data_IF_365618966372
#
_entry.id   IF_365618966372
#
_cell.length_a   1.000
_cell.length_b   1.000
_cell.length_c   1.000
_cell.angle_alpha   90.00
_cell.angle_beta   90.00
_cell.angle_gamma   90.00
#
_symmetry.space_group_name_H-M   'P 1'
#
loop_
_entity.id
_entity.type
_entity.pdbx_description
1 polymer ?
#
# COMPACT_ATOMS: atom_id res chain seq x y z
N UNK A 1 27.62 -2.93 9.18
CA UNK A 1 27.37 -1.76 8.35
C UNK A 1 26.30 -2.52 7.28
N UNK A 2 25.91 -1.20 7.36
CA UNK A 2 24.84 -1.17 6.48
C UNK A 2 25.10 -0.67 4.86
N UNK A 3 24.57 -2.25 3.83
CA UNK A 3 25.57 -2.09 2.31
C UNK A 3 23.73 -1.26 1.82
N UNK A 4 23.21 -0.36 2.59
CA UNK A 4 22.18 -0.31 2.29
C UNK A 4 21.79 1.16 1.29
N UNK A 5 20.87 1.55 -0.02
CA UNK A 5 21.21 3.17 -0.61
C UNK A 5 20.97 4.07 0.41
N UNK A 6 20.06 4.05 1.43
CA UNK A 6 20.15 5.33 2.63
C UNK A 6 20.99 5.58 4.16
N UNK A 7 21.41 6.15 4.06
CA UNK A 7 22.57 6.93 5.09
C UNK A 7 21.08 7.28 6.44
N UNK A 8 21.62 6.16 7.91
CA UNK A 8 20.61 6.03 8.67
C UNK A 8 21.25 7.12 9.73
N UNK A 9 20.01 7.92 9.68
CA UNK A 9 20.32 9.17 10.69
C UNK A 9 19.63 9.05 11.85
N UNK A 10 19.06 8.46 12.66
CA UNK A 10 17.92 7.99 13.91
C UNK A 10 17.28 6.62 13.77
N UNK A 11 16.77 6.40 14.74
CA UNK A 11 15.50 5.70 15.11
C UNK A 11 14.41 6.21 16.19
N UNK A 12 13.31 5.97 15.66
CA UNK A 12 12.19 6.37 16.63
C UNK A 12 11.49 5.14 16.65
N UNK A 13 10.60 4.86 18.06
CA UNK A 13 9.39 4.28 18.09
C UNK A 13 8.28 4.41 16.93
N UNK A 14 8.26 3.41 16.28
CA UNK A 14 7.01 3.27 15.69
C UNK A 14 5.27 3.91 16.65
N UNK A 15 5.06 5.12 15.63
CA UNK A 15 3.39 5.33 16.29
C UNK A 15 2.77 4.88 16.51
N UNK A 16 1.97 5.06 17.62
CA UNK A 16 0.99 4.07 17.81
C UNK A 16 -0.02 4.19 16.92
N UNK A 17 -0.88 5.37 16.48
CA UNK A 17 -1.48 5.11 15.39
C UNK A 17 -1.10 4.62 13.51
N UNK A 18 -0.36 4.48 13.77
CA UNK A 18 0.63 3.31 12.49
C UNK A 18 1.03 1.81 13.04
N UNK A 19 0.42 1.50 13.92
CA UNK A 19 0.69 0.17 14.90
C UNK A 19 -0.52 -0.49 14.00
N UNK A 20 -1.73 -0.02 13.47
CA UNK A 20 -3.02 -0.78 12.99
C UNK A 20 -3.25 -0.39 11.82
N UNK A 21 -2.74 -1.44 11.23
CA UNK A 21 -2.59 -1.33 9.53
C UNK A 21 -3.47 -1.41 8.44
N UNK A 22 -4.16 -0.52 7.76
CA UNK A 22 -5.41 -0.19 7.11
C UNK A 22 -5.60 -1.66 6.02
N UNK A 23 -7.00 -1.86 6.10
CA UNK A 23 -7.58 -3.14 5.08
C UNK A 23 -7.07 -2.43 3.85
N UNK A 24 -6.47 -3.68 2.94
CA UNK A 24 -5.96 -3.78 1.41
C UNK A 24 -7.24 -4.30 0.83
N UNK A 25 -7.15 -3.93 -1.06
CA UNK A 25 -8.15 -4.68 -1.68
C UNK A 25 -7.29 -5.69 -2.56
N UNK A 26 -7.43 -6.74 -2.67
CA UNK A 26 -7.07 -7.63 -3.81
C UNK A 26 -8.29 -7.33 -5.14
N UNK A 27 -7.60 -7.60 -6.24
CA UNK A 27 -8.91 -7.27 -7.52
C UNK A 27 -7.90 -8.64 -8.29
N UNK A 28 -8.94 -9.43 -8.65
CA UNK A 28 -7.91 -10.53 -9.82
C UNK A 28 -7.83 -10.35 -10.88
N UNK A 29 -6.76 -10.48 -11.20
CA UNK A 29 -5.99 -9.46 -12.15
C UNK A 29 -6.49 -10.79 -13.61
N UNK A 30 -6.85 -12.19 -14.20
CA UNK A 30 -7.47 -12.77 -14.50
C UNK A 30 -8.95 -12.34 -15.00
N UNK A 31 -9.50 -12.06 -13.46
CA UNK A 31 -11.57 -11.92 -13.97
C UNK A 31 -11.58 -10.49 -13.02
N UNK A 32 -11.39 -8.89 -13.30
CA UNK A 32 -11.33 -7.47 -13.05
C UNK A 32 -12.84 -7.63 -12.20
N UNK A 33 -13.48 -8.52 -12.27
CA UNK A 33 -15.03 -8.34 -11.21
C UNK A 33 -14.78 -9.04 -9.88
N UNK A 34 -14.16 -10.07 -9.68
CA UNK A 34 -13.35 -10.62 -8.71
C UNK A 34 -12.69 -9.65 -7.50
N UNK A 35 -12.94 -8.95 -6.98
CA UNK A 35 -12.56 -8.45 -5.36
C UNK A 35 -12.21 -9.43 -3.77
N UNK A 36 -11.03 -9.01 -3.13
CA UNK A 36 -11.25 -9.81 -1.77
C UNK A 36 -10.65 -8.41 -0.93
N UNK A 37 -11.11 -8.88 0.29
CA UNK A 37 -10.03 -7.72 1.01
C UNK A 37 -9.00 -8.45 2.02
N UNK A 38 -8.12 -7.73 2.55
CA UNK A 38 -6.84 -8.46 3.07
C UNK A 38 -6.87 -7.50 4.19
N UNK A 39 -6.85 -8.39 5.74
CA UNK A 39 -6.18 -7.38 6.62
C UNK A 39 -5.06 -7.71 7.11
N UNK A 40 -4.28 -6.87 6.88
CA UNK A 40 -2.72 -7.13 7.27
C UNK A 40 -2.48 -7.42 8.84
N UNK A 41 -3.54 -7.24 9.50
CA UNK A 41 -2.58 -7.28 10.96
C UNK A 41 -3.50 -8.83 11.60
N UNK A 42 -4.33 -9.09 10.63
CA UNK A 42 -4.45 -11.01 11.10
C UNK A 42 -4.23 -12.07 10.23
N UNK A 43 -3.83 -11.78 8.30
CA UNK A 43 -4.08 -12.14 7.51
C UNK A 43 -4.96 -13.01 7.30
N UNK A 44 -6.31 -12.48 7.43
CA UNK A 44 -7.43 -12.90 6.84
C UNK A 44 -8.14 -12.57 5.77
N UNK A 45 -8.05 -13.36 4.42
CA UNK A 45 -8.69 -12.46 3.23
C UNK A 45 -10.11 -12.75 3.54
N UNK A 46 -11.15 -12.06 2.84
CA UNK A 46 -12.42 -12.53 2.51
C UNK A 46 -13.01 -11.95 1.41
N UNK A 47 -14.15 -12.60 0.37
CA UNK A 47 -14.98 -11.97 -0.59
C UNK A 47 -15.59 -10.71 -0.02
N UNK A 48 -15.40 -9.85 -1.08
CA UNK A 48 -15.33 -8.71 -1.24
C UNK A 48 -16.10 -8.08 -2.40
N UNK A 49 -17.22 -6.81 -2.26
CA UNK A 49 -17.65 -6.44 -3.69
C UNK A 49 -16.52 -5.01 -4.08
N UNK A 50 -16.54 -4.66 -5.34
CA UNK A 50 -16.15 -3.20 -6.16
C UNK A 50 -16.15 -2.57 -4.99
N UNK A 51 -17.31 -1.81 -4.54
CA UNK A 51 -17.96 -0.59 -3.74
C UNK A 51 -17.36 -0.99 -2.37
N UNK A 52 -17.03 -1.92 -1.78
CA UNK A 52 -15.90 -2.09 -0.64
C UNK A 52 -15.03 -2.10 -0.43
N UNK A 53 -14.20 -2.38 -2.04
CA UNK A 53 -12.62 -1.71 -2.23
C UNK A 53 -12.19 -0.19 -2.89
N UNK A 54 -13.83 0.05 -2.64
CA UNK A 54 -13.22 1.81 -3.43
C UNK A 54 -12.71 2.56 -2.22
N UNK A 55 -11.87 2.71 -2.87
CA UNK A 55 -10.94 4.14 -1.67
C UNK A 55 -9.69 3.21 -0.86
N UNK A 56 -9.59 1.82 -1.09
CA UNK A 56 -8.50 1.35 -0.50
C UNK A 56 -7.58 1.37 -1.56
N UNK A 57 -6.42 0.83 -0.80
CA UNK A 57 -5.24 0.50 -1.64
C UNK A 57 -4.74 -0.74 -2.30
N UNK A 58 -4.50 -1.09 -3.30
CA UNK A 58 -4.23 -2.35 -3.63
C UNK A 58 -3.54 -3.41 -3.00
N UNK A 59 -3.32 -4.46 -2.28
CA UNK A 59 -2.41 -5.50 -1.92
C UNK A 59 -1.53 -5.61 -2.88
N UNK A 60 -0.01 -5.04 -2.73
CA UNK A 60 0.86 -4.85 -3.69
C UNK A 60 2.28 -5.20 -2.49
N UNK A 61 3.44 -5.56 -3.66
CA UNK A 61 4.55 -5.97 -3.12
C UNK A 61 5.62 -4.30 -4.05
N UNK A 62 5.99 -3.58 -2.96
CA UNK A 62 6.35 -2.16 -3.85
C UNK A 62 7.78 -2.76 -3.64
N UNK A 63 9.10 -2.24 -4.83
CA UNK A 63 10.44 -1.65 -4.87
C UNK A 63 10.19 -0.79 -4.19
N UNK A 64 11.86 -0.75 -3.54
CA UNK A 64 12.02 0.46 -2.60
C UNK A 64 12.24 1.99 -3.78
N UNK A 65 12.00 2.08 -5.20
CA UNK A 65 12.43 2.99 -5.75
C UNK A 65 10.74 3.87 -5.51
N UNK A 66 9.79 2.72 -5.46
CA UNK A 66 8.24 3.06 -6.06
C UNK A 66 7.77 3.52 -4.56
N UNK A 67 8.00 2.86 -3.31
CA UNK A 67 7.77 4.22 -1.79
C UNK A 67 8.60 5.23 -1.90
N UNK A 68 9.20 5.44 -2.14
CA UNK A 68 10.81 6.52 -2.37
C UNK A 68 10.20 7.70 -3.18
N UNK A 69 9.60 7.79 -4.64
CA UNK A 69 8.81 8.07 -5.30
C UNK A 69 7.52 8.57 -4.40
N UNK A 70 6.58 7.46 -3.97
CA UNK A 70 5.93 8.02 -3.35
C UNK A 70 5.63 8.89 -2.31
N UNK A 71 6.66 9.04 -1.05
CA UNK A 71 6.86 9.88 -0.20
C UNK A 71 7.12 11.12 -0.97
N UNK A 72 8.54 11.36 -1.94
CA UNK A 72 8.40 12.66 -2.68
C UNK A 72 7.28 13.37 -2.34
N UNK A 73 6.39 12.71 -3.60
CA UNK A 73 4.91 13.28 -4.11
C UNK A 73 4.10 13.24 -2.91
N UNK A 74 4.38 12.75 -2.06
CA UNK A 74 3.41 13.14 -1.24
C UNK A 74 3.45 14.25 -0.49
N UNK A 75 4.93 14.89 -0.44
CA UNK A 75 5.49 15.34 0.26
C UNK A 75 5.68 17.14 -0.48
N UNK A 76 5.31 16.93 -2.13
CA UNK A 76 5.38 17.81 -2.87
C UNK A 76 3.76 18.05 -3.19
N UNK A 77 3.04 17.52 -2.64
CA UNK A 77 1.48 17.73 -3.11
C UNK A 77 1.08 17.27 -4.53
N UNK A 78 1.92 16.47 -4.88
CA UNK A 78 1.76 15.82 -6.58
C UNK A 78 1.11 14.39 -6.80
N UNK A 79 0.43 14.18 -8.00
CA UNK A 79 -0.35 12.37 -7.91
C UNK A 79 0.54 11.87 -7.96
N UNK A 80 1.13 10.45 -7.17
CA UNK A 80 1.83 9.40 -7.96
C UNK A 80 1.62 8.51 -8.40
N UNK A 81 2.46 8.45 -9.43
CA UNK A 81 2.10 7.38 -11.04
C UNK A 81 1.94 5.90 -10.28
N UNK A 82 2.32 4.95 -9.39
CA UNK A 82 2.30 3.89 -8.76
C UNK A 82 0.53 3.93 -8.40
N UNK A 83 0.60 4.85 -7.26
CA UNK A 83 -0.57 5.09 -6.76
C UNK A 83 -1.89 4.77 -7.41
N UNK A 84 -1.57 5.91 -8.55
CA UNK A 84 -2.55 6.17 -9.72
C UNK A 84 -2.85 4.93 -10.41
N UNK A 85 -1.89 4.59 -10.59
CA UNK A 85 -1.55 2.95 -12.08
C UNK A 85 -2.28 1.68 -11.28
N UNK A 86 -2.50 1.54 -9.73
CA UNK A 86 -2.57 0.48 -9.31
C UNK A 86 -4.39 0.53 -8.50
N UNK A 87 -5.05 1.71 -8.69
CA UNK A 87 -6.58 2.06 -8.89
C UNK A 87 -7.33 0.89 -9.23
N UNK A 88 -8.07 0.16 -8.81
CA UNK A 88 -9.16 -0.63 -9.14
C UNK A 88 -10.17 0.10 -10.44
N UNK A 89 -10.30 -1.44 -11.40
CA UNK A 89 -10.69 -0.94 -12.76
C UNK A 89 -12.19 -0.98 -12.57
#
# INVERSE_FOLDING_TARGET
MSTGLWLKVGKLPIREDLKILPMQCIQDALNETQFELYNPNTGEVTKATREECEGLEICAVWEAHAVEERIIDHYNGVPNFWVESMKIK
#
